data_IF_357087661574
#
_entry.id   IF_357087661574
#
_cell.length_a   1.000
_cell.length_b   1.000
_cell.length_c   1.000
_cell.angle_alpha   90.00
_cell.angle_beta   90.00
_cell.angle_gamma   90.00
#
_symmetry.space_group_name_H-M   'P 1'
#
loop_
_entity.id
_entity.type
_entity.pdbx_description
1 polymer ?
#
# COMPACT_ATOMS: atom_id res chain seq x y z
N UNK A 1 -6.32 -25.06 -6.06
CA UNK A 1 -7.16 -26.07 -4.88
C UNK A 1 -8.48 -24.71 -4.93
N UNK A 2 -9.70 -24.32 -5.56
CA UNK A 2 -9.84 -23.32 -5.63
C UNK A 2 -11.46 -23.36 -5.08
N UNK A 3 -11.41 -22.36 -3.80
CA UNK A 3 -12.83 -22.87 -3.12
C UNK A 3 -13.69 -20.95 -3.52
N UNK A 4 -14.67 -21.42 -4.10
CA UNK A 4 -15.50 -20.22 -4.63
C UNK A 4 -16.02 -19.72 -3.15
N UNK A 5 -15.99 -18.48 -3.17
CA UNK A 5 -17.01 -17.64 -2.21
C UNK A 5 -18.00 -17.31 -2.89
N UNK A 6 -19.23 -17.97 -3.14
CA UNK A 6 -20.29 -17.09 -3.52
C UNK A 6 -20.92 -18.06 -2.36
N UNK A 7 -20.97 -17.83 -1.17
CA UNK A 7 -22.28 -18.18 -0.14
C UNK A 7 -22.64 -17.09 0.80
N UNK A 8 -24.60 -17.04 0.18
CA UNK A 8 -25.22 -16.03 0.74
C UNK A 8 -25.30 -16.33 2.55
N UNK A 9 -24.67 -15.76 3.21
CA UNK A 9 -25.13 -15.42 4.46
C UNK A 9 -25.24 -14.09 4.97
N UNK A 10 -26.00 -13.29 4.43
CA UNK A 10 -26.26 -12.18 5.69
C UNK A 10 -25.07 -11.28 6.23
N UNK A 11 -23.73 -11.26 5.76
CA UNK A 11 -22.74 -9.99 6.97
C UNK A 11 -21.73 -10.77 6.08
N UNK A 12 -21.39 -9.78 5.08
CA UNK A 12 -19.98 -9.82 4.46
C UNK A 12 -19.63 -8.76 3.70
N UNK A 13 -18.74 -7.80 3.41
CA UNK A 13 -18.14 -6.81 2.61
C UNK A 13 -19.00 -5.89 1.89
N UNK A 14 -20.71 -5.54 2.12
CA UNK A 14 -21.41 -4.67 1.82
C UNK A 14 -21.35 -3.65 2.75
N UNK A 15 -21.16 -3.70 3.99
CA UNK A 15 -21.48 -2.62 5.01
C UNK A 15 -20.64 -1.64 4.98
N UNK A 16 -19.56 -2.13 4.52
CA UNK A 16 -18.54 -0.89 4.40
C UNK A 16 -18.56 -0.29 2.53
N UNK A 17 -19.45 -0.83 1.95
CA UNK A 17 -19.25 -0.53 0.81
C UNK A 17 -20.52 0.44 1.00
N UNK A 18 -21.63 0.63 1.32
CA UNK A 18 -23.06 1.54 1.47
C UNK A 18 -22.33 2.91 2.50
N UNK A 19 -21.66 2.93 3.51
CA UNK A 19 -21.62 3.96 4.66
C UNK A 19 -20.65 5.32 3.87
N UNK A 20 -19.54 4.72 3.28
CA UNK A 20 -18.55 5.74 2.37
C UNK A 20 -19.67 6.53 1.41
N UNK A 21 -19.70 5.58 0.31
CA UNK A 21 -20.04 5.98 -1.14
C UNK A 21 -21.23 7.03 -0.78
N UNK A 22 -22.30 6.64 0.26
CA UNK A 22 -23.58 7.66 0.37
C UNK A 22 -23.12 8.88 0.88
N UNK A 23 -21.93 8.87 1.17
CA UNK A 23 -21.79 10.31 2.01
C UNK A 23 -21.20 11.45 1.75
N UNK A 24 -20.95 10.95 -0.25
CA UNK A 24 -19.89 11.42 -0.99
C UNK A 24 -21.42 11.91 -2.32
N UNK A 25 -21.59 10.97 -2.90
CA UNK A 25 -22.50 11.24 -3.85
C UNK A 25 -23.91 12.27 -3.95
N UNK A 26 -24.63 12.36 -2.74
CA UNK A 26 -25.63 13.39 -2.71
C UNK A 26 -25.94 15.20 -2.50
N UNK A 27 -24.54 15.28 -3.15
CA UNK A 27 -24.25 16.78 -2.89
C UNK A 27 -23.83 17.73 -4.02
N UNK A 28 -23.75 16.96 -5.38
CA UNK A 28 -23.24 17.43 -6.70
C UNK A 28 -24.28 17.51 -7.53
N UNK A 29 -25.38 17.93 -7.64
CA UNK A 29 -26.37 18.35 -8.52
C UNK A 29 -27.33 19.65 -8.35
N UNK A 30 -27.21 20.59 -8.74
CA UNK A 30 -28.19 22.07 -8.35
C UNK A 30 -26.96 22.69 -9.43
N UNK A 31 -27.28 22.85 -11.05
CA UNK A 31 -26.86 24.06 -11.58
C UNK A 31 -27.70 25.29 -11.60
N UNK A 32 -27.75 26.40 -11.11
CA UNK A 32 -28.30 27.70 -11.40
C UNK A 32 -27.18 28.70 -12.14
N UNK A 33 -27.63 30.04 -12.91
CA UNK A 33 -27.72 31.15 -13.62
C UNK A 33 -26.49 31.69 -12.61
N UNK A 34 -25.61 32.64 -13.34
CA UNK A 34 -24.70 33.61 -13.21
C UNK A 34 -25.59 34.85 -13.30
N UNK A 35 -25.60 35.54 -12.06
CA UNK A 35 -25.77 37.11 -11.87
C UNK A 35 -24.79 37.51 -10.80
N UNK A 36 -23.78 38.52 -11.04
CA UNK A 36 -22.23 38.85 -10.46
C UNK A 36 -22.97 39.58 -9.27
N UNK A 37 -23.04 39.38 -8.21
CA UNK A 37 -23.24 39.78 -6.56
C UNK A 37 -22.14 38.75 -5.85
N UNK A 38 -21.49 39.39 -5.05
CA UNK A 38 -20.85 39.53 -3.89
C UNK A 38 -19.99 38.03 -3.77
N UNK A 39 -18.51 38.29 -4.48
CA UNK A 39 -17.72 37.13 -3.42
C UNK A 39 -17.85 36.81 -2.41
N UNK A 40 -18.39 36.26 -1.40
CA UNK A 40 -18.32 36.08 -0.06
C UNK A 40 -17.47 34.45 -0.11
N UNK A 41 -16.31 34.89 0.44
CA UNK A 41 -15.83 33.60 0.58
C UNK A 41 -16.31 32.24 1.32
N UNK A 42 -16.91 31.34 0.51
CA UNK A 42 -17.44 30.05 0.66
C UNK A 42 -16.25 29.68 1.69
N UNK A 43 -16.58 28.95 2.78
CA UNK A 43 -15.90 28.11 3.70
C UNK A 43 -15.06 26.83 2.57
N UNK A 44 -13.44 27.32 3.09
CA UNK A 44 -12.69 26.36 1.52
C UNK A 44 -13.48 24.72 1.92
N UNK A 45 -13.95 24.19 0.67
CA UNK A 45 -13.95 22.64 0.77
C UNK A 45 -12.93 22.44 1.33
N UNK A 46 -13.17 21.30 2.71
CA UNK A 46 -11.54 20.48 2.54
C UNK A 46 -11.56 19.48 1.20
N UNK A 47 -10.20 19.45 1.50
CA UNK A 47 -9.68 18.49 0.33
C UNK A 47 -9.86 17.32 0.43
N UNK A 48 -10.16 16.54 -0.72
CA UNK A 48 -10.42 14.73 -0.79
C UNK A 48 -8.67 14.23 0.03
N UNK A 49 -7.73 15.15 -0.22
CA UNK A 49 -6.55 14.00 0.12
C UNK A 49 -6.57 14.70 1.71
N UNK A 50 -7.16 15.47 2.26
CA UNK A 50 -7.42 15.62 3.54
C UNK A 50 -8.00 14.57 4.72
N UNK A 51 -9.54 14.91 3.84
CA UNK A 51 -10.31 14.10 4.27
C UNK A 51 -9.89 12.26 4.20
N UNK A 52 -9.18 11.86 3.13
CA UNK A 52 -8.67 10.23 3.65
C UNK A 52 -7.83 10.23 4.79
N UNK A 53 -6.74 11.39 4.80
CA UNK A 53 -5.90 11.08 5.85
C UNK A 53 -6.57 11.74 7.24
N UNK A 54 -7.55 11.78 7.28
CA UNK A 54 -8.11 12.16 8.40
C UNK A 54 -8.61 10.96 8.76
N UNK A 55 -9.43 9.73 7.45
CA UNK A 55 -10.26 8.59 7.88
C UNK A 55 -9.02 7.58 8.24
N UNK A 56 -8.04 7.77 7.11
CA UNK A 56 -6.91 6.51 7.40
C UNK A 56 -6.28 6.48 9.47
N UNK A 57 -5.65 7.88 9.70
CA UNK A 57 -5.50 8.30 11.18
C UNK A 57 -6.28 7.82 12.14
N UNK A 58 -7.27 8.26 12.12
CA UNK A 58 -8.59 7.69 12.44
C UNK A 58 -8.66 6.41 12.63
N UNK A 59 -9.06 5.34 11.75
CA UNK A 59 -9.09 3.73 11.62
C UNK A 59 -8.06 3.15 11.94
N UNK A 60 -6.99 3.72 11.72
CA UNK A 60 -5.57 2.86 11.79
C UNK A 60 -5.21 2.63 13.38
N UNK A 61 -5.36 3.16 14.15
CA UNK A 61 -5.72 3.24 15.55
C UNK A 61 -6.06 2.45 16.57
N UNK A 62 -7.43 1.87 15.33
CA UNK A 62 -8.54 1.43 16.12
C UNK A 62 -7.85 -0.48 16.46
N UNK A 63 -8.95 -1.34 17.12
CA UNK A 63 -8.58 -2.50 17.02
C UNK A 63 -9.18 -3.06 16.15
N UNK A 64 -8.08 -3.92 15.24
CA UNK A 64 -8.49 -4.75 13.77
C UNK A 64 -9.74 -5.68 14.83
N UNK A 65 -10.89 -6.39 13.53
CA UNK A 65 -11.92 -7.09 13.69
C UNK A 65 -10.91 -8.41 14.00
N UNK A 66 -11.54 -9.55 14.25
CA UNK A 66 -10.85 -10.70 14.51
C UNK A 66 -10.76 -11.31 13.32
N UNK A 67 -11.43 -11.12 12.11
CA UNK A 67 -11.57 -11.43 10.64
C UNK A 67 -10.34 -11.04 10.11
N UNK A 68 -10.01 -9.28 10.28
CA UNK A 68 -9.26 -8.93 9.43
C UNK A 68 -8.07 -9.09 10.41
N UNK A 69 -7.77 -9.07 11.59
CA UNK A 69 -6.87 -9.44 11.91
C UNK A 69 -6.25 -11.18 11.37
N UNK A 70 -7.24 -12.14 11.27
CA UNK A 70 -6.78 -13.53 10.27
C UNK A 70 -6.22 -13.28 9.05
N UNK A 71 -6.95 -12.64 8.14
CA UNK A 71 -7.03 -12.11 7.07
C UNK A 71 -5.54 -11.03 6.36
N UNK A 72 -5.12 -10.33 7.23
CA UNK A 72 -3.98 -9.69 7.61
C UNK A 72 -2.78 -10.36 7.97
N UNK A 73 -3.04 -11.46 8.94
CA UNK A 73 -1.75 -12.53 9.21
C UNK A 73 -1.64 -13.48 8.24
N UNK A 74 -2.59 -13.70 7.42
CA UNK A 74 -2.64 -14.82 6.44
C UNK A 74 -2.06 -14.13 5.51
N UNK A 75 -1.92 -12.85 4.81
CA UNK A 75 -1.57 -12.29 3.96
C UNK A 75 -0.03 -11.71 4.31
N UNK A 76 0.36 -11.67 5.60
CA UNK A 76 2.16 -11.54 6.21
C UNK A 76 2.16 -13.02 5.96
N UNK A 77 1.69 -13.68 6.39
CA UNK A 77 2.64 -15.10 5.91
C UNK A 77 2.88 -15.93 4.78
N UNK A 78 1.70 -15.23 3.67
CA UNK A 78 2.05 -15.89 2.36
C UNK A 78 2.95 -14.80 2.03
N UNK A 79 3.54 -13.72 2.09
CA UNK A 79 4.44 -12.44 1.43
C UNK A 79 5.74 -12.85 2.26
N UNK A 80 5.89 -13.43 3.33
CA UNK A 80 7.00 -13.89 4.20
C UNK A 80 7.45 -14.66 2.99
N UNK A 81 6.80 -16.27 3.68
CA UNK A 81 7.12 -17.34 2.86
C UNK A 81 7.31 -17.19 0.89
N UNK A 82 6.96 -16.57 0.38
CA UNK A 82 6.61 -15.94 -0.83
C UNK A 82 8.28 -15.26 -1.12
N UNK A 83 8.81 -14.15 0.37
CA UNK A 83 9.61 -13.24 -0.13
C UNK A 83 10.94 -14.16 0.55
N UNK A 84 10.70 -15.60 1.28
CA UNK A 84 12.07 -16.23 1.69
C UNK A 84 11.76 -16.89 0.36
N UNK A 85 11.27 -17.25 -0.41
CA UNK A 85 11.66 -18.28 -1.44
C UNK A 85 12.32 -17.14 -2.65
N UNK A 86 11.60 -16.38 -2.95
CA UNK A 86 12.50 -15.05 -4.03
C UNK A 86 13.99 -14.51 -3.64
N UNK A 87 14.32 -14.70 -2.36
CA UNK A 87 15.20 -14.75 -2.45
C UNK A 87 16.41 -15.24 -3.05
N UNK A 88 16.76 -16.21 -3.40
CA UNK A 88 17.18 -17.30 -4.20
C UNK A 88 16.85 -16.78 -6.15
N UNK A 89 16.20 -16.18 -6.32
CA UNK A 89 16.24 -15.43 -7.44
C UNK A 89 17.52 -14.31 -7.75
N UNK A 90 17.83 -14.56 -9.22
CA UNK A 90 18.95 -13.87 -9.53
C UNK A 90 18.64 -11.76 -9.18
N UNK A 91 17.27 -11.62 -9.45
CA UNK A 91 16.99 -9.88 -9.22
C UNK A 91 17.35 -9.96 -8.04
N UNK A 92 16.25 -10.12 -6.41
CA UNK A 92 16.98 -9.38 -5.35
C UNK A 92 17.91 -9.85 -5.04
N UNK A 93 19.18 -10.83 -5.80
CA UNK A 93 20.48 -11.52 -5.34
C UNK A 93 21.01 -9.53 -5.68
N UNK A 94 21.22 -9.37 -6.75
CA UNK A 94 21.86 -8.45 -7.20
C UNK A 94 21.43 -6.97 -6.22
N UNK A 95 19.93 -7.06 -5.98
CA UNK A 95 19.40 -5.75 -4.87
C UNK A 95 20.29 -5.85 -3.61
N UNK A 96 20.64 -6.85 -2.94
CA UNK A 96 20.90 -7.51 -1.75
C UNK A 96 22.59 -7.10 -1.77
N UNK A 97 23.47 -7.31 -2.93
CA UNK A 97 24.53 -7.24 -2.96
C UNK A 97 24.54 -5.78 -3.15
N UNK A 98 24.09 -5.18 -3.86
CA UNK A 98 24.31 -3.60 -3.73
C UNK A 98 23.62 -2.84 -2.70
N UNK A 99 22.90 -3.46 -2.15
CA UNK A 99 22.42 -2.60 -0.48
C UNK A 99 23.59 -3.38 0.52
N UNK A 100 24.35 -3.89 0.29
CA UNK A 100 25.60 -4.47 0.95
C UNK A 100 26.71 -3.44 0.69
N UNK A 101 26.84 -2.91 -0.27
CA UNK A 101 27.82 -2.64 -1.05
C UNK A 101 27.66 -0.57 -0.44
N UNK A 102 26.14 -0.21 0.07
CA UNK A 102 25.77 0.62 0.06
C UNK A 102 26.40 1.01 1.93
N UNK A 103 25.92 0.17 2.69
CA UNK A 103 26.42 -0.74 4.11
C UNK A 103 24.85 0.25 4.44
N UNK A 104 25.35 1.22 5.22
CA UNK A 104 23.67 1.97 6.17
C UNK A 104 23.93 1.52 7.84
N UNK A 105 22.79 1.88 8.53
CA UNK A 105 22.91 1.38 9.64
C UNK A 105 22.30 0.48 9.85
N UNK A 106 22.70 -1.03 10.77
CA UNK A 106 21.78 -2.31 10.27
C UNK A 106 20.75 -2.20 11.61
N UNK A 107 19.25 -1.87 11.25
CA UNK A 107 18.62 -1.57 11.99
C UNK A 107 17.39 -2.52 11.59
N UNK A 108 17.35 -2.82 10.54
CA UNK A 108 16.28 -3.84 9.30
C UNK A 108 17.22 -5.01 8.54
N UNK A 109 16.60 -6.41 8.97
CA UNK A 109 16.74 -7.61 8.57
C UNK A 109 16.70 -7.35 6.47
N UNK A 110 17.55 -8.00 5.67
CA UNK A 110 16.94 -8.51 4.67
C UNK A 110 16.86 -9.78 4.75
N UNK A 111 15.71 -10.27 4.29
CA UNK A 111 15.12 -11.39 4.60
C UNK A 111 16.04 -12.35 3.98
N UNK A 112 16.26 -13.74 4.97
CA UNK A 112 17.40 -14.95 4.89
C UNK A 112 18.69 -14.88 3.89
N UNK A 113 19.15 -13.74 3.72
CA UNK A 113 20.36 -13.27 3.42
C UNK A 113 21.35 -12.79 4.52
N UNK A 114 20.62 -12.91 5.44
CA UNK A 114 21.89 -12.79 6.80
C UNK A 114 22.63 -11.59 7.21
N UNK A 115 21.94 -10.47 6.84
CA UNK A 115 22.63 -9.25 7.30
C UNK A 115 21.64 -8.18 7.35
N UNK A 116 21.54 -7.38 8.26
CA UNK A 116 20.97 -5.92 8.39
C UNK A 116 21.66 -5.01 7.49
N UNK A 117 20.65 -3.90 7.58
CA UNK A 117 21.18 -2.58 6.58
C UNK A 117 19.81 -1.50 7.08
N UNK A 118 19.85 -0.24 6.50
CA UNK A 118 18.93 0.86 6.80
C UNK A 118 17.61 0.46 6.23
N UNK A 119 16.42 0.59 7.29
CA UNK A 119 15.20 0.32 6.66
C UNK A 119 15.01 1.20 5.06
N UNK A 120 15.54 1.26 4.88
CA UNK A 120 14.98 2.00 3.59
C UNK A 120 15.59 0.88 2.54
N UNK A 121 16.95 0.48 2.37
CA UNK A 121 17.45 -0.57 2.03
C UNK A 121 16.98 -2.07 2.15
N UNK A 122 16.68 -2.53 3.24
CA UNK A 122 15.82 -3.63 3.45
C UNK A 122 14.54 -3.57 3.15
N UNK A 123 13.92 -2.67 3.09
CA UNK A 123 12.67 -2.72 2.60
C UNK A 123 12.70 -2.68 0.92
N UNK A 124 13.48 -1.89 -0.19
CA UNK A 124 13.38 -2.23 -1.10
C UNK A 124 14.10 -3.82 -1.91
N UNK A 125 14.80 -4.99 -0.76
CA UNK A 125 15.84 -5.59 -1.19
C UNK A 125 14.14 -6.80 -1.19
N UNK A 126 13.58 -6.67 0.09
CA UNK A 126 12.29 -7.46 0.44
C UNK A 126 11.28 -7.17 -0.32
N UNK A 127 10.84 -6.19 -0.64
CA UNK A 127 10.09 -5.86 -1.73
C UNK A 127 10.26 -6.64 -3.03
N UNK A 128 11.55 -6.29 -3.72
CA UNK A 128 12.07 -7.43 -4.86
C UNK A 128 11.71 -8.65 -4.65
N UNK A 129 12.48 -9.38 -3.83
CA UNK A 129 12.29 -10.68 -3.00
C UNK A 129 10.51 -10.96 -3.00
N UNK A 130 9.77 -10.89 -2.20
CA UNK A 130 8.02 -10.92 -2.32
C UNK A 130 7.69 -10.89 -3.57
N UNK A 131 8.00 -9.95 -4.99
CA UNK A 131 7.32 -9.83 -6.25
C UNK A 131 8.30 -10.59 -7.00
N UNK A 132 9.59 -10.95 -6.78
CA UNK A 132 9.99 -11.76 -8.48
C UNK A 132 9.67 -12.63 -8.58
N UNK A 133 8.73 -13.80 -7.92
CA UNK A 133 8.15 -15.34 -7.83
C UNK A 133 6.44 -14.90 -8.77
N UNK A 134 6.37 -13.82 -8.59
CA UNK A 134 4.35 -13.16 -9.30
C UNK A 134 3.69 -13.89 -8.11
N UNK A 135 4.45 -14.52 -6.66
CA UNK A 135 3.36 -15.60 -6.58
C UNK A 135 2.34 -15.00 -5.20
N UNK A 136 2.67 -14.16 -4.93
CA UNK A 136 2.22 -13.22 -3.51
C UNK A 136 0.63 -12.91 -3.98
N UNK A 137 -0.20 -12.70 -2.70
CA UNK A 137 -1.49 -12.61 -3.42
C UNK A 137 -1.35 -11.48 -3.84
N UNK A 138 -3.11 -11.56 -4.95
CA UNK A 138 -3.37 -10.75 -5.68
C UNK A 138 -4.70 -10.19 -5.08
N UNK A 139 -5.19 -8.93 -5.58
CA UNK A 139 -6.39 -8.32 -4.87
C UNK A 139 -7.17 -8.28 -6.43
N UNK A 140 -8.50 -8.09 -6.24
CA UNK A 140 -9.88 -7.14 -7.25
C UNK A 140 -10.19 -6.17 -6.67
N UNK A 141 -9.75 -4.81 -7.99
CA UNK A 141 -9.61 -4.87 -8.52
C UNK A 141 -7.87 -5.05 -8.47
N UNK A 142 -7.33 -5.55 -10.20
CA UNK A 142 -6.12 -6.20 -10.30
C UNK A 142 -4.65 -5.21 -9.52
N UNK A 143 -3.87 -5.49 -8.55
CA UNK A 143 -2.94 -4.90 -7.80
C UNK A 143 -2.26 -6.06 -6.90
N UNK A 144 -1.12 -6.02 -6.80
CA UNK A 144 -0.07 -6.64 -5.60
C UNK A 144 0.24 -5.81 -4.51
N UNK A 145 -1.11 -5.39 -3.42
CA UNK A 145 -0.13 -4.82 -2.31
C UNK A 145 0.61 -5.20 -1.45
N UNK A 146 0.84 -6.46 -1.04
CA UNK A 146 2.09 -7.36 0.14
C UNK A 146 2.61 -6.92 -0.20
N UNK A 147 3.61 -7.28 -1.18
CA UNK A 147 4.78 -6.63 -1.70
C UNK A 147 5.84 -5.43 -1.66
N UNK A 148 4.68 -3.82 -2.13
CA UNK A 148 5.00 -2.62 -1.66
C UNK A 148 5.10 -2.19 -0.20
N UNK A 149 4.26 -2.98 0.63
CA UNK A 149 3.61 -2.83 1.80
C UNK A 149 4.53 -3.48 2.78
N UNK A 150 4.01 -4.40 2.72
CA UNK A 150 5.21 -5.80 3.70
C UNK A 150 6.19 -5.00 3.92
N UNK A 151 7.63 -5.49 3.53
CA UNK A 151 8.72 -4.78 3.61
C UNK A 151 8.85 -3.83 4.60
N UNK A 152 7.98 -2.54 4.13
CA UNK A 152 8.66 -1.64 4.52
C UNK A 152 7.38 -1.45 6.11
N UNK A 153 6.59 -2.38 6.55
CA UNK A 153 5.85 -2.81 8.06
C UNK A 153 7.14 -3.28 8.78
N UNK A 154 7.60 -4.11 7.99
CA UNK A 154 8.58 -4.79 8.84
C UNK A 154 10.12 -4.56 8.87
N UNK A 155 10.52 -3.47 7.72
CA UNK A 155 11.75 -2.97 8.34
C UNK A 155 11.21 -1.74 9.31
N UNK A 156 10.46 -0.87 9.25
CA UNK A 156 10.59 0.15 10.45
C UNK A 156 10.06 -0.49 11.49
N UNK A 157 8.78 -1.91 11.93
CA UNK A 157 9.05 -2.53 13.05
C UNK A 157 10.13 -2.83 13.56
N UNK A 158 10.85 -3.58 13.05
CA UNK A 158 12.45 -3.69 13.37
C UNK A 158 13.07 -2.65 14.33
N UNK A 159 13.26 -1.26 12.78
CA UNK A 159 14.08 -0.83 13.58
C UNK A 159 13.43 0.04 14.90
N UNK A 160 12.44 0.03 15.25
CA UNK A 160 11.69 0.86 16.00
C UNK A 160 11.05 0.66 16.77
N UNK A 161 11.36 -1.23 17.16
CA UNK A 161 10.85 -1.60 18.18
C UNK A 161 9.30 -1.66 18.19
N UNK A 162 8.50 -1.86 17.42
CA UNK A 162 7.29 -2.05 16.97
C UNK A 162 6.65 -3.54 17.42
N UNK A 163 5.73 -3.30 18.15
CA UNK A 163 4.23 -4.65 18.22
C UNK A 163 3.78 -5.16 16.94
N UNK A 164 3.24 -6.57 17.10
CA UNK A 164 2.75 -6.94 16.09
C UNK A 164 1.36 -6.44 15.45
N UNK A 165 0.77 -5.57 16.79
CA UNK A 165 -0.23 -4.97 16.43
C UNK A 165 -0.05 -3.84 15.77
N UNK A 166 0.71 -3.17 15.86
CA UNK A 166 1.40 -1.75 15.43
C UNK A 166 1.59 -2.40 13.82
N UNK A 167 2.34 -3.66 13.23
CA UNK A 167 2.74 -4.18 12.29
C UNK A 167 1.10 -4.70 11.68
N UNK A 168 0.39 -5.21 11.89
CA UNK A 168 -1.06 -5.68 11.41
C UNK A 168 -1.50 -4.26 11.06
N UNK A 169 -1.73 -3.16 11.95
CA UNK A 169 -2.80 -2.31 11.85
C UNK A 169 -2.44 -0.99 10.31
N UNK A 170 -0.70 -1.04 10.51
CA UNK A 170 0.23 -0.36 9.50
C UNK A 170 -0.10 -0.86 7.99
N UNK A 171 -0.40 -2.65 7.94
CA UNK A 171 0.00 -3.33 6.73
C UNK A 171 -1.59 -3.28 6.20
N UNK A 172 -2.61 -3.12 7.17
CA UNK A 172 -3.89 -2.98 7.02
C UNK A 172 -3.99 -1.67 6.21
N UNK A 173 -3.75 -0.72 6.61
CA UNK A 173 -4.00 0.92 6.33
C UNK A 173 -3.24 0.82 5.05
N UNK A 174 -2.05 0.43 4.37
CA UNK A 174 -1.22 0.34 3.16
C UNK A 174 -1.99 -0.11 2.52
N UNK A 175 -2.73 -1.56 2.16
CA UNK A 175 -3.44 -2.47 1.40
C UNK A 175 -4.48 -1.30 1.25
N UNK A 176 -5.46 -1.18 1.97
CA UNK A 176 -6.91 -0.78 1.90
C UNK A 176 -6.91 1.12 1.34
N UNK A 177 -5.31 1.99 1.29
CA UNK A 177 -5.42 3.00 0.66
C UNK A 177 -4.80 2.50 -0.88
N UNK A 178 -4.46 1.49 -0.75
CA UNK A 178 -4.41 0.47 -2.56
C UNK A 178 -5.31 0.44 -3.18
N UNK A 179 -6.38 -0.01 -2.56
CA UNK A 179 -7.73 -1.00 -2.95
C UNK A 179 -8.35 0.54 -3.28
N UNK A 180 -8.35 1.33 -2.50
CA UNK A 180 -9.21 3.07 -2.65
C UNK A 180 -8.68 3.38 -3.84
N UNK A 181 -7.20 3.91 -4.29
CA UNK A 181 -6.73 4.46 -5.05
C UNK A 181 -6.75 3.81 -6.52
N UNK A 182 -6.63 1.87 -6.55
CA UNK A 182 -7.33 1.56 -7.52
C UNK A 182 -8.64 1.49 -7.87
N UNK A 183 -9.78 1.64 -7.23
CA UNK A 183 -10.89 1.70 -7.35
C UNK A 183 -11.15 2.72 -7.86
N UNK A 184 -10.48 3.88 -7.29
CA UNK A 184 -10.78 5.70 -8.18
C UNK A 184 -10.31 5.68 -9.45
N UNK A 185 -8.99 4.92 -9.67
CA UNK A 185 -8.39 4.71 -11.04
C UNK A 185 -9.64 4.31 -12.01
N UNK A 186 -10.36 4.00 -11.75
CA UNK A 186 -11.27 3.13 -13.04
C UNK A 186 -10.33 2.13 -14.06
N UNK A 187 -9.11 2.00 -14.19
CA UNK A 187 -8.30 1.71 -14.83
C UNK A 187 -8.24 -0.05 -14.88
N UNK A 188 -9.02 -0.93 -14.29
CA UNK A 188 -9.40 -2.15 -14.25
C UNK A 188 -8.67 -2.80 -15.79
N UNK A 189 -9.24 -2.73 -16.38
CA UNK A 189 -9.01 -3.93 -17.77
C UNK A 189 -7.51 -3.03 -18.62
N UNK A 190 -6.97 -4.59 -19.19
CA UNK A 190 -5.24 -4.08 -19.22
C UNK A 190 -5.27 -3.24 -20.07
N UNK A 191 -6.43 -2.78 -21.30
CA UNK A 191 -6.39 -1.97 -22.37
C UNK A 191 -6.43 -0.85 -22.01
N UNK A 192 -4.64 -0.03 -22.50
CA UNK A 192 -4.94 1.73 -21.91
C UNK A 192 -3.81 1.26 -20.72
N UNK A 193 -3.81 0.21 -19.94
CA UNK A 193 -2.58 0.77 -18.65
C UNK A 193 -1.34 0.61 -18.83
N UNK A 194 -0.57 2.12 -18.98
CA UNK A 194 0.78 2.15 -18.92
C UNK A 194 1.78 1.52 -18.05
N UNK A 195 0.94 1.87 -16.62
CA UNK A 195 1.55 1.48 -15.54
C UNK A 195 1.14 0.33 -14.54
N UNK A 196 2.51 -0.06 -14.50
CA UNK A 196 2.07 -1.44 -13.55
C UNK A 196 1.80 -1.32 -12.62
N UNK A 197 0.24 -1.03 -11.27
CA UNK A 197 -0.43 -1.00 -10.75
C UNK A 197 0.60 -0.72 -9.01
N UNK A 198 1.30 -1.51 -9.06
CA UNK A 198 2.12 -1.73 -7.93
C UNK A 198 3.04 -0.56 -7.66
N UNK A 199 3.65 -0.29 -8.57
CA UNK A 199 5.02 0.98 -8.91
C UNK A 199 3.88 2.41 -8.88
N UNK A 200 2.06 2.25 -8.84
CA UNK A 200 1.79 3.55 -8.93
C UNK A 200 1.03 3.25 -7.54
N UNK A 201 0.01 2.67 -7.74
CA UNK A 201 -1.08 2.90 -6.10
C UNK A 201 0.04 2.02 -4.74
N UNK A 202 0.74 0.95 -4.87
CA UNK A 202 1.59 0.73 -4.60
C UNK A 202 2.99 1.56 -3.41
N UNK A 203 3.44 2.26 -4.53
CA UNK A 203 4.33 3.50 -3.46
C UNK A 203 3.37 4.54 -2.13
N UNK A 204 2.03 4.78 -2.44
CA UNK A 204 1.63 5.15 -1.65
C UNK A 204 0.76 4.59 -0.64
N UNK A 205 0.77 3.58 -0.77
CA UNK A 205 0.06 2.08 0.18
C UNK A 205 1.64 2.07 1.62
N UNK A 206 2.75 1.64 0.50
CA UNK A 206 3.88 1.94 1.24
C UNK A 206 4.11 3.08 2.21
N UNK A 207 3.96 4.40 1.93
CA UNK A 207 3.98 5.76 2.18
C UNK A 207 3.08 6.00 3.64
N UNK A 208 1.66 5.57 3.32
CA UNK A 208 0.41 5.27 4.33
C UNK A 208 0.90 4.43 5.53
N UNK A 209 1.66 3.18 4.90
CA UNK A 209 2.05 2.62 6.06
C UNK A 209 3.10 2.79 7.05
N UNK A 210 4.07 3.14 6.20
CA UNK A 210 4.96 3.75 7.14
C UNK A 210 5.03 4.64 8.13
N UNK A 211 3.95 5.56 7.20
CA UNK A 211 3.67 6.82 8.50
C UNK A 211 2.89 6.36 9.75
N UNK A 212 1.82 5.50 9.28
CA UNK A 212 0.89 4.90 9.97
C UNK A 212 1.79 4.12 11.12
N UNK A 213 2.86 3.57 10.69
CA UNK A 213 3.83 2.54 11.56
C UNK A 213 4.72 3.40 12.29
N UNK A 214 4.86 4.19 11.91
CA UNK A 214 5.88 5.60 12.85
C UNK A 214 5.20 5.98 13.25
N UNK A 215 3.62 6.45 13.43
CA UNK A 215 2.88 7.01 14.47
C UNK A 215 2.77 9.12 14.15
N UNK A 216 2.57 8.96 12.18
CA UNK A 216 2.34 10.40 11.77
C UNK A 216 1.19 10.82 12.37
N UNK A 217 1.22 12.00 12.60
CA UNK A 217 0.08 13.12 12.63
C UNK A 217 -0.99 13.34 11.05
N UNK A 218 -2.03 13.42 10.86
CA UNK A 218 -2.49 14.01 9.80
C UNK A 218 -1.93 14.77 8.40
N UNK A 219 -1.42 15.97 8.86
CA UNK A 219 -0.50 16.77 7.90
C UNK A 219 0.81 16.04 7.67
N UNK A 220 1.35 15.08 8.63
CA UNK A 220 2.55 14.70 7.63
C UNK A 220 2.39 13.50 6.90
N UNK A 221 0.85 12.71 7.59
CA UNK A 221 0.31 11.70 6.21
C UNK A 221 0.22 12.25 4.88
N UNK A 222 -0.18 13.48 4.98
CA UNK A 222 -0.55 14.24 4.11
C UNK A 222 0.61 14.70 3.12
N UNK A 223 1.60 15.19 3.46
CA UNK A 223 2.95 15.49 3.11
C UNK A 223 3.71 14.41 2.64
N UNK A 224 3.24 12.97 3.18
CA UNK A 224 3.77 11.85 2.65
C UNK A 224 3.28 11.46 1.13
N UNK A 225 2.12 11.16 1.30
CA UNK A 225 1.47 10.65 0.51
C UNK A 225 1.71 11.82 -1.14
N UNK A 226 1.44 12.96 -0.63
CA UNK A 226 2.73 13.99 -1.98
C UNK A 226 3.41 13.83 -2.10
N UNK A 227 4.32 13.56 -1.33
CA UNK A 227 5.86 13.13 -2.20
C UNK A 227 5.71 12.01 -2.63
N UNK A 228 5.07 10.52 -2.02
CA UNK A 228 4.50 9.81 -2.92
C UNK A 228 4.29 9.34 -3.98
N UNK A 229 3.17 10.22 -4.25
CA UNK A 229 2.65 10.57 -5.79
C UNK A 229 3.73 10.95 -6.91
N UNK A 230 4.56 12.50 -6.06
CA UNK A 230 5.52 12.47 -6.89
C UNK A 230 6.63 11.38 -7.58
N UNK A 231 6.36 10.08 -7.31
CA UNK A 231 7.74 9.04 -7.37
C UNK A 231 7.09 8.12 -7.71
N UNK A 232 5.51 7.95 -7.98
CA UNK A 232 4.48 6.71 -8.17
C UNK A 232 4.68 6.72 -10.53
N UNK A 233 5.00 5.62 -10.33
CA UNK A 233 5.08 5.15 -12.00
C UNK A 233 5.94 4.33 -12.34
N UNK A 234 5.61 2.89 -13.04
CA UNK A 234 6.43 2.06 -13.16
C UNK A 234 6.10 1.51 -14.48
N UNK A 235 6.80 1.08 -15.30
CA UNK A 235 6.51 1.01 -17.02
C UNK A 235 5.67 -0.54 -17.05
N UNK A 236 4.79 -0.76 -17.85
CA UNK A 236 4.39 -2.16 -18.15
C UNK A 236 4.93 -2.98 -18.77
N UNK A 237 5.08 -1.86 -19.37
CA UNK A 237 6.50 -2.93 -20.84
C UNK A 237 7.86 -3.39 -20.31
N UNK A 238 7.97 -3.55 -18.78
CA UNK A 238 9.11 -4.04 -18.06
C UNK A 238 8.54 -6.01 -17.36
N UNK A 239 6.92 -5.94 -17.50
CA UNK A 239 6.50 -7.02 -16.81
C UNK A 239 6.85 -8.34 -17.62
N UNK A 240 7.29 -9.60 -17.28
CA UNK A 240 8.36 -10.50 -18.03
C UNK A 240 9.35 -10.07 -17.80
N UNK A 241 10.02 -9.25 -17.60
CA UNK A 241 11.50 -9.04 -16.95
C UNK A 241 12.07 -9.16 -15.40
N UNK A 242 12.74 -9.38 -15.32
CA UNK A 242 13.68 -8.70 -13.76
C UNK A 242 13.15 -7.26 -13.50
N UNK A 243 13.27 -6.79 -13.93
CA UNK A 243 12.53 -5.19 -14.14
C UNK A 243 11.36 -5.20 -13.09
N UNK A 244 10.66 -6.39 -13.14
CA UNK A 244 9.19 -6.38 -12.89
C UNK A 244 9.37 -6.32 -11.47
N UNK A 245 9.66 -6.95 -10.81
CA UNK A 245 10.20 -6.78 -8.97
C UNK A 245 10.46 -5.45 -8.51
N UNK A 246 11.32 -4.77 -9.15
CA UNK A 246 11.94 -3.60 -8.93
C UNK A 246 10.98 -2.60 -8.71
N UNK A 247 9.51 -3.03 -9.30
CA UNK A 247 8.42 -1.83 -9.28
C UNK A 247 7.74 -1.86 -7.77
N UNK A 248 8.05 -3.35 -7.05
CA UNK A 248 7.78 -3.06 -5.60
C UNK A 248 9.06 -2.96 -4.83
N UNK A 249 9.88 -2.72 -4.87
CA UNK A 249 11.07 -2.94 -4.26
C UNK A 249 11.40 -1.06 -4.37
N UNK A 250 10.84 -0.68 -5.55
CA UNK A 250 10.93 0.82 -5.14
C UNK A 250 10.00 1.69 -4.99
N UNK A 251 8.60 1.02 -5.15
CA UNK A 251 7.57 1.70 -3.71
C UNK A 251 7.90 1.31 -2.20
N UNK A 252 8.38 0.35 -1.94
CA UNK A 252 8.72 0.21 -0.40
C UNK A 252 9.86 1.47 -0.14
#
# INVERSE_FOLDING_TARGET
MILPLYGNSGCSALAWRRECVHSVGTKIQGEAHMSNESIQTAPARQGLTRAICEIIHAEHQRALSPELTAAARQAILDGLAVGVAGTTERAPQIAAEHAQSQGGHPVSTVLALGFKTSPVLAAAVNGMAIHVLDFEAMWSPPTHTTSPTLPVVLALAESQNRTGADILRAFVAGCEIQGRLRLASGQYELEGVTFHPPGVVGVVGAAVAASCIMGAGVEQLRHAIGLAASRAGSLIGNVGSMAKCTHCGTAA
#
